data_IF_304126886355
#
_entry.id   IF_304126886355
#
_cell.length_a   1.000
_cell.length_b   1.000
_cell.length_c   1.000
_cell.angle_alpha   90.00
_cell.angle_beta   90.00
_cell.angle_gamma   90.00
#
_symmetry.space_group_name_H-M   'P 1'
#
loop_
_entity.id
_entity.type
_entity.pdbx_description
1 polymer ?
#
# COMPACT_ATOMS: atom_id res chain seq x y z
N UNK A 1 -43.21 22.61 -49.37
CA UNK A 1 -41.56 23.13 -49.60
C UNK A 1 -41.55 23.68 -48.10
N UNK A 2 -40.28 23.31 -47.88
CA UNK A 2 -39.37 23.77 -46.69
C UNK A 2 -37.90 22.83 -46.71
N UNK A 3 -37.35 22.58 -47.08
CA UNK A 3 -36.26 23.12 -46.91
C UNK A 3 -35.24 22.24 -45.72
N UNK A 4 -34.57 21.10 -45.68
CA UNK A 4 -33.79 21.58 -46.07
C UNK A 4 -32.46 21.85 -44.80
N UNK A 5 -31.98 20.64 -43.60
CA UNK A 5 -31.22 20.73 -42.66
C UNK A 5 -30.61 19.44 -42.57
N UNK A 6 -30.08 18.62 -43.32
CA UNK A 6 -29.45 17.33 -43.30
C UNK A 6 -27.66 17.57 -43.84
N UNK A 7 -26.84 16.95 -43.31
CA UNK A 7 -25.35 16.75 -43.58
C UNK A 7 -24.46 17.63 -43.80
N UNK A 8 -23.55 17.59 -42.34
CA UNK A 8 -22.27 18.02 -42.06
C UNK A 8 -21.87 17.54 -41.38
N UNK A 9 -21.75 16.45 -40.74
CA UNK A 9 -20.50 16.03 -39.69
C UNK A 9 -20.39 14.64 -40.16
N UNK A 10 -19.24 14.66 -40.95
CA UNK A 10 -18.28 13.59 -41.61
C UNK A 10 -17.29 14.18 -42.05
N UNK A 11 -16.47 14.60 -41.35
CA UNK A 11 -14.65 14.86 -42.14
C UNK A 11 -14.29 15.50 -40.75
N UNK A 12 -14.23 14.74 -39.68
CA UNK A 12 -12.70 14.45 -38.50
C UNK A 12 -12.17 13.51 -37.96
N UNK A 13 -11.96 12.70 -39.02
CA UNK A 13 -10.97 11.15 -38.73
C UNK A 13 -9.59 11.51 -40.05
N UNK A 14 -8.72 12.52 -39.64
CA UNK A 14 -7.44 12.48 -40.25
C UNK A 14 -6.69 13.29 -39.48
N UNK A 15 -6.32 13.63 -38.29
CA UNK A 15 -5.57 15.07 -38.30
C UNK A 15 -4.73 14.43 -36.84
N UNK A 16 -4.53 13.70 -36.64
CA UNK A 16 -3.45 13.61 -35.30
C UNK A 16 -2.19 12.33 -35.75
N UNK A 17 -1.73 11.90 -36.79
CA UNK A 17 -0.78 11.15 -37.01
C UNK A 17 0.61 11.70 -38.03
N UNK A 18 0.73 13.19 -37.26
CA UNK A 18 2.27 14.00 -37.46
C UNK A 18 2.62 14.53 -36.46
N UNK A 19 3.38 13.84 -35.41
CA UNK A 19 4.44 14.50 -34.78
C UNK A 19 4.87 13.27 -33.57
N UNK A 20 5.56 12.70 -34.11
CA UNK A 20 6.28 11.50 -33.46
C UNK A 20 7.73 10.79 -34.16
N UNK A 21 8.14 12.01 -34.75
CA UNK A 21 9.56 11.78 -35.51
C UNK A 21 10.46 13.36 -35.58
N UNK A 22 10.59 13.06 -34.34
CA UNK A 22 12.40 13.82 -34.14
C UNK A 22 12.70 14.08 -32.37
N UNK A 23 13.30 12.89 -31.97
CA UNK A 23 14.34 13.13 -31.01
C UNK A 23 15.09 11.79 -30.68
N UNK A 24 15.66 11.40 -31.60
CA UNK A 24 16.42 10.27 -31.34
C UNK A 24 17.81 10.29 -32.33
N UNK A 25 18.82 11.28 -31.63
CA UNK A 25 20.02 11.17 -32.15
C UNK A 25 21.08 12.17 -31.26
N UNK A 26 21.88 11.36 -31.37
CA UNK A 26 23.38 12.25 -30.58
C UNK A 26 23.03 11.53 -28.86
N UNK A 27 23.73 10.81 -28.62
CA UNK A 27 24.69 10.95 -27.15
C UNK A 27 25.37 8.99 -27.59
N UNK A 28 26.06 8.83 -28.72
CA UNK A 28 27.44 7.87 -28.64
C UNK A 28 28.82 8.86 -28.57
N UNK A 29 29.05 8.41 -27.47
CA UNK A 29 31.03 8.57 -27.28
C UNK A 29 30.92 7.47 -26.17
N UNK A 30 32.21 7.18 -26.32
CA UNK A 30 32.94 5.51 -25.31
C UNK A 30 32.66 5.31 -24.54
N UNK A 31 32.50 4.21 -24.77
CA UNK A 31 33.26 3.17 -23.86
C UNK A 31 33.55 2.18 -24.43
N UNK A 32 34.94 2.03 -24.80
CA UNK A 32 35.86 0.67 -25.27
C UNK A 32 36.62 0.43 -24.46
N UNK A 33 35.96 -0.46 -23.93
CA UNK A 33 37.09 -1.32 -22.37
C UNK A 33 36.20 -2.97 -22.57
N UNK A 34 37.58 -3.50 -24.05
CA UNK A 34 37.59 -4.66 -23.71
C UNK A 34 38.21 -5.92 -23.17
N UNK A 35 37.41 -7.08 -22.41
CA UNK A 35 38.34 -8.30 -21.65
C UNK A 35 37.22 -8.97 -21.88
N UNK A 36 37.12 -9.97 -22.62
CA UNK A 36 37.03 -11.30 -22.71
C UNK A 36 37.33 -11.97 -21.50
N UNK A 37 36.01 -12.81 -21.27
CA UNK A 37 35.85 -14.36 -20.24
C UNK A 37 35.21 -15.03 -21.07
N UNK A 38 35.15 -16.50 -20.81
CA UNK A 38 34.69 -17.44 -21.74
C UNK A 38 33.56 -17.75 -21.55
N UNK A 39 33.06 -18.04 -22.49
CA UNK A 39 31.51 -18.62 -22.80
C UNK A 39 31.82 -19.90 -22.15
N UNK A 40 31.07 -20.38 -21.24
CA UNK A 40 30.27 -21.85 -21.31
C UNK A 40 29.08 -22.08 -21.77
N UNK A 41 29.58 -22.78 -23.05
CA UNK A 41 28.61 -23.79 -23.81
C UNK A 41 27.78 -24.34 -22.75
N UNK A 42 26.50 -24.45 -22.33
CA UNK A 42 25.69 -25.38 -21.35
C UNK A 42 24.98 -26.20 -22.93
N UNK A 43 25.14 -26.91 -23.38
CA UNK A 43 24.11 -28.02 -24.15
C UNK A 43 23.11 -28.30 -22.93
N UNK A 44 22.07 -28.13 -22.97
CA UNK A 44 21.12 -29.14 -22.57
C UNK A 44 20.24 -29.74 -23.49
N UNK A 45 20.80 -31.09 -23.67
CA UNK A 45 19.88 -32.05 -24.18
C UNK A 45 18.00 -32.09 -23.86
N UNK A 46 17.30 -31.15 -24.72
CA UNK A 46 15.58 -30.91 -24.51
C UNK A 46 15.41 -32.46 -25.62
N UNK A 47 15.70 -33.65 -24.34
CA UNK A 47 15.34 -35.16 -25.11
C UNK A 47 13.61 -35.22 -24.15
N UNK A 48 12.74 -35.35 -25.03
CA UNK A 48 11.64 -36.60 -24.50
C UNK A 48 10.89 -36.59 -23.16
N UNK A 49 9.92 -35.79 -23.46
CA UNK A 49 8.33 -36.44 -22.62
C UNK A 49 7.31 -35.91 -23.35
N UNK A 50 7.16 -36.47 -24.53
CA UNK A 50 5.94 -36.70 -24.88
C UNK A 50 5.67 -38.25 -24.43
N UNK A 51 4.19 -38.42 -23.62
CA UNK A 51 3.52 -39.03 -23.23
C UNK A 51 2.70 -38.95 -22.17
N UNK A 52 1.43 -38.08 -22.23
CA UNK A 52 0.91 -38.33 -20.60
C UNK A 52 -0.78 -37.76 -21.41
N UNK A 53 -0.93 -37.67 -22.35
CA UNK A 53 -2.45 -38.18 -22.80
C UNK A 53 -3.16 -39.14 -21.62
N UNK A 54 -4.26 -39.27 -21.58
CA UNK A 54 -5.46 -40.03 -21.43
C UNK A 54 -5.07 -40.10 -19.70
N UNK A 55 -5.82 -39.67 -18.87
CA UNK A 55 -6.80 -40.32 -18.12
C UNK A 55 -7.49 -39.22 -17.01
N UNK A 56 -8.56 -39.04 -17.27
CA UNK A 56 -10.18 -38.88 -15.71
C UNK A 56 -11.06 -37.95 -16.96
N UNK A 57 -11.74 -39.10 -17.26
CA UNK A 57 -13.04 -39.14 -17.21
C UNK A 57 -13.61 -40.03 -16.29
N UNK A 58 -15.38 -39.36 -16.00
CA UNK A 58 -16.27 -39.41 -14.78
C UNK A 58 -15.33 -39.13 -13.99
N UNK A 59 -16.77 -38.52 -12.91
CA UNK A 59 -17.59 -38.66 -12.32
C UNK A 59 -18.74 -37.80 -11.85
N UNK A 60 -19.56 -37.59 -12.74
CA UNK A 60 -20.75 -37.31 -12.34
C UNK A 60 -21.48 -37.75 -11.18
N UNK A 61 -21.55 -37.08 -10.28
CA UNK A 61 -22.77 -37.73 -9.25
C UNK A 61 -22.56 -36.23 -8.25
N UNK A 62 -24.27 -35.24 -8.54
CA UNK A 62 -24.84 -34.25 -7.34
C UNK A 62 -25.34 -35.28 -6.26
N UNK A 63 -24.68 -35.02 -5.24
CA UNK A 63 -25.58 -35.69 -3.87
C UNK A 63 -26.42 -34.39 -3.52
N UNK A 64 -27.83 -35.01 -3.11
CA UNK A 64 -28.49 -34.29 -2.62
C UNK A 64 -28.51 -33.15 -1.59
N UNK A 65 -28.97 -32.46 -1.06
CA UNK A 65 -28.97 -31.67 0.08
C UNK A 65 -29.45 -32.42 1.08
N UNK A 66 -28.91 -32.73 2.21
CA UNK A 66 -29.21 -33.63 3.58
C UNK A 66 -29.37 -32.42 4.32
N UNK A 67 -30.55 -32.36 4.88
CA UNK A 67 -31.76 -31.73 5.88
C UNK A 67 -30.52 -30.42 6.94
N UNK A 68 -31.44 -29.87 7.56
CA UNK A 68 -31.31 -28.76 8.48
C UNK A 68 -31.22 -29.27 9.70
N UNK A 69 -30.00 -28.97 10.54
CA UNK A 69 -30.10 -29.12 11.73
C UNK A 69 -30.60 -28.50 12.10
N UNK A 70 -31.75 -29.87 13.44
CA UNK A 70 -33.17 -29.14 14.45
C UNK A 70 -31.82 -27.89 15.13
N UNK A 71 -32.47 -26.90 15.60
CA UNK A 71 -32.45 -25.94 16.14
C UNK A 71 -31.95 -26.77 17.75
N UNK A 72 -31.44 -25.96 18.59
CA UNK A 72 -30.73 -26.43 19.62
C UNK A 72 -31.75 -25.89 20.80
N UNK A 73 -32.13 -25.67 21.48
CA UNK A 73 -32.95 -25.89 22.99
C UNK A 73 -32.00 -24.22 23.65
N UNK A 74 -32.44 -22.75 23.24
CA UNK A 74 -31.90 -21.70 23.60
C UNK A 74 -31.14 -21.96 25.55
N UNK A 75 -30.05 -21.71 25.72
CA UNK A 75 -29.30 -21.88 26.58
C UNK A 75 -29.34 -20.86 27.64
N UNK A 76 -30.02 -20.40 28.97
CA UNK A 76 -30.04 -19.51 29.91
C UNK A 76 -29.35 -19.03 29.87
N UNK A 77 -29.30 -16.72 29.32
CA UNK A 77 -27.90 -16.34 30.06
C UNK A 77 -27.59 -16.74 31.46
N UNK A 78 -26.27 -16.94 31.07
CA UNK A 78 -25.43 -16.74 32.43
C UNK A 78 -25.46 -15.28 32.77
N UNK A 79 -25.22 -15.21 34.41
CA UNK A 79 -25.36 -14.02 35.23
C UNK A 79 -24.20 -12.81 35.18
N UNK A 80 -24.49 -11.96 35.20
CA UNK A 80 -24.06 -10.35 34.98
C UNK A 80 -22.39 -10.90 35.20
N UNK A 81 -21.45 -10.45 34.56
CA UNK A 81 -20.33 -10.14 34.35
C UNK A 81 -20.00 -8.92 35.32
N UNK A 82 -19.13 -8.86 36.59
CA UNK A 82 -18.37 -8.24 37.06
C UNK A 82 -17.93 -6.80 36.59
N UNK A 83 -17.94 -5.81 36.54
CA UNK A 83 -17.42 -4.61 36.07
C UNK A 83 -15.93 -4.58 36.27
N UNK A 84 -15.33 -4.74 34.46
CA UNK A 84 -13.91 -4.25 34.64
C UNK A 84 -12.84 -3.51 36.30
N UNK A 85 -12.01 -4.20 36.22
CA UNK A 85 -11.64 -3.49 37.86
C UNK A 85 -10.72 -2.51 36.50
N UNK A 86 -10.72 -1.10 37.49
CA UNK A 86 -10.29 0.44 37.16
C UNK A 86 -8.76 0.23 36.61
N UNK A 87 -8.50 0.53 35.38
CA UNK A 87 -6.93 0.51 35.36
C UNK A 87 -6.27 1.27 36.41
N UNK A 88 -4.88 0.46 36.74
CA UNK A 88 -3.89 1.08 37.70
C UNK A 88 -3.15 2.20 36.98
N UNK A 89 -2.99 3.15 38.08
CA UNK A 89 -2.28 4.11 37.33
C UNK A 89 -1.11 4.25 36.70
N UNK A 90 -0.88 4.52 35.58
CA UNK A 90 0.06 3.82 34.59
C UNK A 90 1.74 4.70 34.96
N UNK A 91 2.20 3.32 34.42
CA UNK A 91 3.76 3.73 34.66
C UNK A 91 4.36 4.86 34.20
N UNK A 92 5.08 5.91 34.75
CA UNK A 92 5.50 7.26 33.83
C UNK A 92 6.07 6.97 32.79
N UNK A 93 5.53 7.12 31.47
CA UNK A 93 6.18 6.93 30.05
C UNK A 93 7.41 7.66 30.28
N UNK A 94 8.54 7.16 29.55
CA UNK A 94 9.94 7.69 29.77
C UNK A 94 10.03 8.80 28.95
N UNK A 95 10.29 9.85 29.69
CA UNK A 95 10.13 11.48 28.89
C UNK A 95 11.20 11.06 27.66
N UNK A 96 10.58 11.49 26.60
CA UNK A 96 11.43 11.55 25.33
C UNK A 96 12.13 13.10 25.48
N UNK A 97 13.32 12.56 25.36
CA UNK A 97 14.37 13.81 25.44
C UNK A 97 14.16 14.69 24.39
N UNK A 98 13.91 15.89 25.36
CA UNK A 98 13.96 17.03 24.53
C UNK A 98 14.81 17.31 23.25
N UNK A 99 14.36 16.98 22.04
CA UNK A 99 14.54 17.00 20.70
C UNK A 99 15.01 18.87 20.82
N UNK A 100 16.27 18.76 20.76
CA UNK A 100 16.93 19.91 20.92
C UNK A 100 16.68 21.41 19.66
N UNK A 101 15.87 22.06 20.24
CA UNK A 101 14.93 22.95 19.17
C UNK A 101 15.68 23.75 18.36
N UNK A 102 15.45 23.43 16.74
CA UNK A 102 15.97 23.59 15.93
C UNK A 102 16.37 25.85 15.64
N UNK A 103 17.44 26.01 15.23
CA UNK A 103 17.32 27.10 15.40
C UNK A 103 16.67 28.35 14.81
N UNK A 104 15.84 29.30 15.47
CA UNK A 104 15.02 30.31 14.60
C UNK A 104 14.67 30.27 13.68
N UNK A 105 15.85 30.88 12.78
CA UNK A 105 16.00 31.26 11.58
C UNK A 105 16.21 30.43 10.32
N UNK A 106 16.30 29.16 11.07
CA UNK A 106 15.76 27.77 9.68
C UNK A 106 13.85 27.66 9.75
N UNK A 107 13.21 27.63 11.20
CA UNK A 107 11.85 27.66 11.28
C UNK A 107 11.19 28.82 10.79
N UNK A 108 11.51 30.39 10.07
CA UNK A 108 10.94 31.13 9.47
C UNK A 108 10.57 30.56 7.73
N UNK A 109 12.07 30.35 7.55
CA UNK A 109 12.02 30.31 6.05
C UNK A 109 11.13 28.42 6.13
N UNK A 110 10.89 27.92 6.52
CA UNK A 110 10.66 26.46 6.38
C UNK A 110 8.82 26.69 6.49
N UNK A 111 8.31 27.74 7.59
CA UNK A 111 7.40 28.10 7.53
C UNK A 111 6.88 28.77 6.10
N UNK A 112 7.64 29.71 5.54
CA UNK A 112 7.50 30.52 4.57
C UNK A 112 7.08 29.22 3.15
N UNK A 113 7.98 28.36 2.96
CA UNK A 113 8.01 26.93 2.16
C UNK A 113 7.08 26.62 2.13
N UNK A 114 6.33 26.16 3.49
CA UNK A 114 4.90 25.64 3.91
C UNK A 114 3.99 26.06 3.65
N UNK A 115 3.68 27.35 3.53
CA UNK A 115 2.89 28.30 3.59
C UNK A 115 2.58 28.34 1.79
N UNK A 116 3.80 28.18 1.46
CA UNK A 116 3.72 28.50 -0.46
C UNK A 116 3.12 26.62 -0.84
N UNK A 117 3.49 26.34 -0.37
CA UNK A 117 3.02 24.52 -0.88
C UNK A 117 0.88 24.73 -0.38
N UNK A 118 0.87 25.39 0.90
CA UNK A 118 -0.65 25.07 1.82
C UNK A 118 -1.33 26.23 0.37
N UNK A 119 -1.19 27.80 0.04
CA UNK A 119 -1.34 28.36 -1.15
C UNK A 119 -1.58 27.76 -2.05
N UNK A 120 -0.70 26.72 -2.99
CA UNK A 120 -0.77 26.08 -4.35
C UNK A 120 -1.94 25.22 -3.86
N UNK A 121 -1.63 24.20 -2.67
CA UNK A 121 -3.27 23.32 -2.65
C UNK A 121 -4.71 24.46 -2.75
N UNK A 122 -4.62 25.61 -1.80
CA UNK A 122 -5.92 27.01 -2.40
C UNK A 122 -6.20 26.50 -3.55
N UNK A 123 -5.13 27.18 -4.48
CA UNK A 123 -5.28 27.26 -5.47
C UNK A 123 -5.82 25.68 -6.56
N UNK A 124 -5.27 24.66 -6.22
CA UNK A 124 -5.57 23.10 -6.94
C UNK A 124 -6.91 23.35 -6.17
N UNK A 125 -7.57 23.97 -4.66
CA UNK A 125 -9.25 23.39 -4.73
C UNK A 125 -10.25 24.50 -5.54
N UNK A 126 -9.27 25.70 -5.73
CA UNK A 126 -10.31 26.65 -6.14
C UNK A 126 -10.86 26.01 -7.75
N UNK A 127 -9.72 25.25 -8.89
CA UNK A 127 -10.92 24.48 -9.83
C UNK A 127 -11.77 23.41 -9.45
N UNK A 128 -12.22 23.74 -8.44
CA UNK A 128 -13.32 22.78 -8.62
C UNK A 128 -13.35 21.71 -9.22
N UNK A 129 -12.39 21.12 -9.87
CA UNK A 129 -12.54 19.71 -10.48
C UNK A 129 -11.87 18.81 -9.15
N UNK A 130 -11.95 17.38 -9.94
CA UNK A 130 -12.24 15.70 -8.90
C UNK A 130 -10.45 15.86 -8.99
N UNK A 131 -10.06 16.09 -10.04
CA UNK A 131 -8.49 16.17 -10.44
C UNK A 131 -7.67 17.24 -9.33
N UNK A 132 -8.37 18.49 -8.86
CA UNK A 132 -7.79 19.64 -8.58
C UNK A 132 -8.10 19.32 -6.64
N UNK A 133 -9.26 18.39 -6.25
CA UNK A 133 -9.06 18.46 -4.80
C UNK A 133 -8.10 16.93 -4.46
N UNK A 134 -7.72 15.99 -5.66
CA UNK A 134 -7.12 15.40 -5.30
C UNK A 134 -5.29 16.04 -5.31
N UNK A 135 -5.26 16.91 -6.30
CA UNK A 135 -3.97 17.99 -6.12
C UNK A 135 -3.84 18.79 -5.07
N UNK A 136 -4.54 19.23 -4.80
CA UNK A 136 -4.56 20.34 -3.31
C UNK A 136 -4.50 18.85 -1.76
N UNK A 137 -5.17 17.90 -1.99
CA UNK A 137 -5.05 16.74 -0.84
C UNK A 137 -3.72 16.53 -0.80
N UNK A 138 -3.15 16.48 -1.78
CA UNK A 138 -1.78 15.89 -2.42
C UNK A 138 -0.57 16.71 -1.81
N UNK A 139 -0.94 18.05 -2.05
CA UNK A 139 -0.46 19.08 -1.64
C UNK A 139 -0.13 19.54 -0.11
N UNK A 140 -1.18 19.57 0.64
CA UNK A 140 -1.53 19.13 1.92
C UNK A 140 -0.73 18.17 2.73
N UNK A 141 -0.27 17.02 2.06
CA UNK A 141 0.47 16.12 2.75
C UNK A 141 1.47 16.40 2.81
N UNK A 142 2.05 16.79 1.15
CA UNK A 142 3.36 17.46 1.46
C UNK A 142 3.65 18.46 2.77
N UNK A 143 3.14 19.08 2.43
CA UNK A 143 2.85 20.07 3.67
C UNK A 143 3.63 19.27 5.12
N UNK A 144 2.48 18.00 5.48
CA UNK A 144 2.59 17.68 6.64
C UNK A 144 3.71 16.51 6.93
N UNK A 145 4.41 16.31 5.34
CA UNK A 145 5.72 15.30 5.42
C UNK A 145 6.92 15.67 5.69
N UNK A 146 6.63 16.85 4.91
CA UNK A 146 8.35 18.08 5.13
C UNK A 146 8.41 19.01 6.34
N UNK A 147 7.10 19.65 6.69
CA UNK A 147 7.24 20.64 7.75
C UNK A 147 6.50 20.47 8.90
N UNK A 148 6.37 19.30 9.51
CA UNK A 148 6.11 18.87 10.52
C UNK A 148 7.17 20.21 11.60
N UNK A 149 5.73 20.49 12.62
CA UNK A 149 6.09 21.28 13.73
C UNK A 149 5.62 22.96 13.07
N UNK A 150 5.70 22.93 12.28
CA UNK A 150 5.53 24.35 11.46
C UNK A 150 3.28 25.02 12.02
N UNK A 151 3.38 26.04 11.82
CA UNK A 151 2.17 26.68 11.87
C UNK A 151 1.00 26.23 10.88
N UNK A 152 1.72 26.49 9.34
CA UNK A 152 0.84 25.59 8.14
C UNK A 152 0.46 24.31 8.16
N UNK A 153 1.58 23.29 8.25
CA UNK A 153 1.48 22.17 9.05
C UNK A 153 0.37 21.49 10.11
N UNK A 154 0.57 22.35 10.75
CA UNK A 154 -0.85 22.39 12.09
C UNK A 154 -2.31 22.70 11.13
N UNK A 155 -2.28 23.86 10.38
CA UNK A 155 -3.61 24.12 9.43
C UNK A 155 -3.75 23.17 8.25
N UNK A 156 -2.72 23.18 7.62
CA UNK A 156 -2.81 21.61 6.81
C UNK A 156 -3.68 20.51 6.85
N UNK A 157 -3.10 19.99 8.53
CA UNK A 157 -3.98 18.78 8.96
C UNK A 157 -5.31 18.98 9.07
N UNK A 158 -5.71 20.48 9.71
CA UNK A 158 -6.95 20.81 10.48
C UNK A 158 -7.94 20.43 8.47
N UNK A 159 -7.45 21.37 7.66
CA UNK A 159 -8.16 21.24 6.33
C UNK A 159 -8.74 19.95 5.55
N UNK A 160 -7.31 19.33 5.45
CA UNK A 160 -7.15 17.96 5.67
C UNK A 160 -8.30 16.67 6.16
N UNK A 161 -8.39 16.90 7.63
CA UNK A 161 -9.26 16.28 8.34
C UNK A 161 -10.50 16.71 8.14
N UNK A 162 -11.00 17.93 7.70
CA UNK A 162 -12.17 18.77 7.35
C UNK A 162 -12.60 18.00 6.19
N UNK A 163 -11.53 17.82 5.17
CA UNK A 163 -11.80 17.06 3.77
C UNK A 163 -11.85 15.85 4.08
N UNK A 164 -11.53 14.89 5.09
CA UNK A 164 -11.60 13.72 4.47
C UNK A 164 -12.76 12.93 6.12
N UNK A 165 -13.61 13.97 6.97
CA UNK A 165 -14.05 14.20 7.34
C UNK A 165 -15.71 14.23 6.58
N UNK A 166 -15.15 14.74 5.25
CA UNK A 166 -16.59 14.98 4.41
C UNK A 166 -17.44 13.57 4.10
N UNK A 167 -18.46 13.28 3.85
CA UNK A 167 -19.08 12.15 3.24
C UNK A 167 -18.95 12.44 1.62
N UNK A 168 -18.77 13.07 1.08
CA UNK A 168 -18.47 13.08 -0.44
C UNK A 168 -17.22 13.07 -0.73
N UNK A 169 -16.30 13.72 -0.30
CA UNK A 169 -14.93 14.21 -0.40
C UNK A 169 -13.85 13.64 -0.08
N UNK A 170 -14.32 12.35 1.37
CA UNK A 170 -13.44 11.81 1.97
C UNK A 170 -13.32 10.31 1.48
N UNK A 171 -14.30 9.65 0.90
CA UNK A 171 -14.40 8.65 0.11
C UNK A 171 -13.11 8.86 -1.30
N UNK A 172 -13.65 9.71 -1.83
CA UNK A 172 -12.69 9.89 -3.28
C UNK A 172 -11.42 10.10 -2.89
N UNK A 173 -11.15 11.05 -1.78
CA UNK A 173 -9.63 11.67 -1.78
C UNK A 173 -8.94 9.79 -0.86
N UNK A 174 -9.49 9.14 -0.28
CA UNK A 174 -9.23 8.31 0.03
C UNK A 174 -8.85 6.62 -0.65
N UNK A 175 -10.21 6.42 -1.57
CA UNK A 175 -10.06 5.62 -2.72
C UNK A 175 -8.87 5.88 -4.31
N UNK A 176 -8.30 7.12 -3.67
CA UNK A 176 -7.67 7.51 -4.95
C UNK A 176 -6.05 7.55 -4.28
N UNK A 177 -5.57 7.40 -3.10
CA UNK A 177 -4.71 7.57 -2.73
C UNK A 177 -4.29 6.17 -2.03
N UNK A 178 -5.61 5.52 -1.92
CA UNK A 178 -4.96 3.44 -2.50
C UNK A 178 -4.39 3.12 -3.88
N UNK A 179 -5.50 3.34 -4.73
CA UNK A 179 -5.28 3.41 -5.59
C UNK A 179 -3.78 3.66 -6.53
N UNK A 180 -2.91 5.43 -5.82
CA UNK A 180 -1.82 5.36 -6.15
C UNK A 180 -0.82 4.35 -5.42
N UNK A 181 -0.99 3.66 -4.63
CA UNK A 181 0.08 2.70 -3.93
C UNK A 181 -0.25 1.30 -4.72
N UNK A 182 -1.63 0.94 -4.96
CA UNK A 182 -1.91 0.15 -5.75
C UNK A 182 -1.14 -0.04 -7.08
N UNK A 183 -1.33 1.13 -7.56
CA UNK A 183 -0.65 1.22 -9.16
C UNK A 183 1.14 1.40 -8.61
N UNK A 184 1.49 1.91 -8.01
CA UNK A 184 3.00 1.33 -7.74
C UNK A 184 3.48 0.18 -6.72
N UNK A 185 2.71 -0.73 -7.12
CA UNK A 185 3.07 -2.06 -6.39
C UNK A 185 3.29 -2.17 -5.12
N UNK A 186 2.94 -1.39 -4.43
CA UNK A 186 2.84 -0.70 -2.67
C UNK A 186 1.58 -1.47 -2.05
N UNK A 187 1.51 -2.87 -2.58
CA UNK A 187 0.10 -3.26 -2.42
C UNK A 187 -0.22 -4.03 -0.49
N UNK A 188 0.90 -3.75 0.27
CA UNK A 188 0.80 -3.67 1.50
C UNK A 188 -0.37 -2.55 1.98
N UNK A 189 0.91 -1.41 1.61
CA UNK A 189 0.41 0.18 1.52
C UNK A 189 -1.51 0.75 1.28
N UNK A 190 -1.08 0.04 -0.24
CA UNK A 190 -2.60 0.03 -0.85
C UNK A 190 -3.76 -0.81 0.23
N UNK A 191 -3.27 -2.02 0.48
CA UNK A 191 -4.30 -2.85 1.55
C UNK A 191 -4.95 -2.09 2.38
N UNK A 192 -3.87 -1.08 3.11
CA UNK A 192 -4.00 -0.82 4.41
C UNK A 192 -5.06 0.40 4.10
N UNK A 193 -4.46 1.20 3.05
CA UNK A 193 -5.93 2.73 2.99
C UNK A 193 -6.58 2.15 2.30
N UNK A 194 -7.03 0.91 2.03
CA UNK A 194 -9.12 0.43 1.54
C UNK A 194 -8.95 0.01 2.84
N UNK A 195 -8.46 -0.77 3.81
CA UNK A 195 -9.25 -0.87 4.82
C UNK A 195 -9.82 0.56 5.75
N UNK A 196 -8.98 1.31 5.25
CA UNK A 196 -9.54 2.48 6.20
C UNK A 196 -10.74 3.40 5.57
N UNK A 197 -10.41 2.84 4.65
CA UNK A 197 -11.67 3.41 4.03
C UNK A 197 -12.77 2.95 3.89
N UNK A 198 -13.22 1.43 4.12
CA UNK A 198 -13.94 0.95 4.35
C UNK A 198 -14.13 0.68 6.34
N UNK A 199 -13.54 1.19 6.78
CA UNK A 199 -13.74 1.07 8.23
C UNK A 199 -14.63 2.92 8.09
N UNK A 200 -14.47 3.45 7.68
CA UNK A 200 -14.93 5.15 7.67
C UNK A 200 -16.06 5.03 6.53
N UNK A 201 -16.40 4.76 5.70
CA UNK A 201 -17.21 4.90 4.49
C UNK A 201 -17.57 3.34 4.11
N UNK A 202 -18.49 2.77 4.88
CA UNK A 202 -18.26 1.33 4.46
C UNK A 202 -19.93 1.12 3.39
N UNK A 203 -20.67 1.74 3.07
CA UNK A 203 -22.22 2.27 2.46
C UNK A 203 -21.94 3.13 1.11
N UNK A 204 -20.60 3.39 0.88
CA UNK A 204 -20.37 4.74 -0.01
C UNK A 204 -19.97 3.69 -1.66
N UNK A 205 -20.15 4.37 -2.67
CA UNK A 205 -19.57 3.44 -4.00
C UNK A 205 -17.77 3.23 -4.26
N UNK A 206 -17.01 4.07 -3.63
CA UNK A 206 -16.26 4.33 -3.16
C UNK A 206 -15.68 2.74 -2.27
N UNK A 207 -16.54 2.67 -1.30
CA UNK A 207 -16.42 1.88 -0.54
C UNK A 207 -16.75 0.02 -0.99
N UNK A 208 -17.43 0.14 -1.97
CA UNK A 208 -17.98 -1.17 -2.87
C UNK A 208 -16.53 -0.96 -3.54
N UNK A 209 -15.82 -0.45 -4.18
CA UNK A 209 -14.82 -0.45 -4.47
C UNK A 209 -13.62 -0.57 -4.28
N UNK A 210 -13.34 -0.49 -3.19
CA UNK A 210 -11.99 -0.77 -1.85
C UNK A 210 -12.54 -1.95 -1.53
N UNK A 211 -13.34 -2.65 -1.28
CA UNK A 211 -13.74 -3.94 -1.24
C UNK A 211 -13.55 -5.26 -2.11
N UNK A 212 -13.68 -4.47 -3.65
CA UNK A 212 -13.33 -5.38 -4.45
C UNK A 212 -11.96 -5.40 -4.47
N UNK A 213 -11.42 -4.15 -4.42
CA UNK A 213 -9.91 -4.69 -4.30
C UNK A 213 -9.21 -4.99 -3.54
N UNK A 214 -9.61 -5.14 -2.29
CA UNK A 214 -8.78 -5.84 -0.62
C UNK A 214 -9.44 -7.44 -1.50
N UNK A 215 -10.92 -7.91 -1.99
CA UNK A 215 -10.71 -8.95 -2.60
C UNK A 215 -9.58 -9.66 -3.59
N UNK A 216 -9.31 -8.75 -4.59
CA UNK A 216 -8.09 -8.85 -5.27
C UNK A 216 -6.77 -9.01 -4.67
N UNK A 217 -6.48 -8.05 -3.85
CA UNK A 217 -5.06 -8.17 -3.27
C UNK A 217 -5.02 -9.87 -2.60
N UNK A 218 -6.45 -9.62 -1.75
CA UNK A 218 -6.07 -11.14 -0.66
C UNK A 218 -6.18 -12.35 -1.87
N UNK A 219 -6.94 -12.31 -2.77
CA UNK A 219 -6.93 -13.50 -4.03
C UNK A 219 -5.71 -14.11 -4.50
N UNK A 220 -4.54 -13.10 -4.75
CA UNK A 220 -3.67 -12.82 -5.34
C UNK A 220 -2.46 -12.88 -4.75
N UNK A 221 -2.53 -12.81 -3.39
CA UNK A 221 -1.42 -12.78 -2.59
C UNK A 221 0.19 -11.83 -2.94
N UNK A 222 -1.39 -10.81 -2.96
CA UNK A 222 -0.29 -9.36 -3.66
C UNK A 222 0.31 -8.60 -3.08
N UNK A 223 0.41 -9.00 -1.91
CA UNK A 223 1.53 -8.61 -0.67
C UNK A 223 2.34 -8.98 -0.89
N UNK A 224 2.40 -10.72 -0.75
CA UNK A 224 4.01 -10.85 -0.90
C UNK A 224 5.07 -10.26 -2.23
N UNK A 225 4.40 -9.84 -3.06
CA UNK A 225 4.66 -8.96 -4.09
C UNK A 225 4.93 -7.44 -4.07
N UNK A 226 4.89 -7.29 -3.03
CA UNK A 226 4.68 -5.41 -2.72
C UNK A 226 6.36 -5.35 -2.79
N UNK A 227 6.38 -4.29 -3.65
CA UNK A 227 7.50 -3.55 -3.91
C UNK A 227 7.89 -2.45 -2.18
N UNK A 228 8.75 -2.42 -1.95
CA UNK A 228 9.17 -2.04 -0.38
C UNK A 228 10.47 -0.64 -0.98
N UNK A 229 10.22 0.35 -0.27
CA UNK A 229 11.17 1.24 -0.39
C UNK A 229 12.81 0.75 0.71
N UNK A 230 13.76 1.22 -0.13
CA UNK A 230 15.27 1.26 0.34
C UNK A 230 15.01 0.88 2.55
N UNK A 231 14.28 2.61 2.47
CA UNK A 231 13.74 2.33 4.21
C UNK A 231 13.08 1.77 5.14
N UNK A 232 12.27 0.91 4.07
CA UNK A 232 11.44 -0.08 4.84
C UNK A 232 11.89 -1.13 4.78
N UNK A 233 13.22 -1.53 3.77
CA UNK A 233 14.04 -2.85 3.48
C UNK A 233 15.07 -2.81 4.66
N UNK A 234 15.77 -1.35 5.25
CA UNK A 234 16.23 -1.28 6.10
C UNK A 234 15.99 -1.73 7.53
N UNK A 235 14.33 -0.93 7.47
CA UNK A 235 13.86 -1.35 9.21
C UNK A 235 13.79 -3.00 9.12
N UNK A 236 12.72 -3.60 7.98
CA UNK A 236 12.97 -5.44 7.72
C UNK A 236 14.30 -5.82 8.16
N UNK A 237 15.36 -5.13 7.53
CA UNK A 237 16.69 -5.88 7.58
C UNK A 237 17.11 -5.67 9.60
N UNK A 238 16.95 -4.35 10.21
CA UNK A 238 17.30 -4.67 11.47
C UNK A 238 16.20 -5.42 12.41
N UNK A 239 14.55 -5.65 12.10
CA UNK A 239 14.18 -6.45 12.96
C UNK A 239 14.79 -8.02 12.52
N UNK A 240 15.10 -8.34 11.20
CA UNK A 240 16.04 -9.53 11.36
C UNK A 240 17.50 -9.91 11.93
N UNK A 241 18.01 -8.57 11.97
CA UNK A 241 19.25 -8.87 12.62
C UNK A 241 19.14 -8.94 14.39
N UNK A 242 17.90 -8.11 15.01
CA UNK A 242 17.49 -8.00 16.32
C UNK A 242 17.07 -10.19 16.29
N UNK A 243 16.00 -10.68 15.53
CA UNK A 243 16.01 -11.77 16.12
C UNK A 243 17.29 -12.90 16.42
N UNK A 244 18.12 -12.47 15.09
CA UNK A 244 19.38 -13.25 15.35
C UNK A 244 20.53 -13.04 16.26
N UNK A 245 20.23 -12.03 16.78
CA UNK A 245 21.15 -11.71 18.29
C UNK A 245 20.33 -12.04 19.16
N UNK A 246 18.60 -11.73 19.41
CA UNK A 246 18.00 -12.65 20.41
C UNK A 246 18.59 -14.09 20.60
N UNK A 247 18.49 -14.93 19.19
CA UNK A 247 18.63 -16.41 19.03
C UNK A 247 20.03 -16.43 19.17
N UNK A 248 20.84 -15.91 19.17
CA UNK A 248 22.05 -16.55 19.66
C UNK A 248 22.88 -15.95 21.33
N UNK A 249 21.82 -15.10 21.46
CA UNK A 249 22.07 -15.15 23.02
C UNK A 249 21.01 -16.53 23.75
N UNK A 250 20.47 -17.28 22.95
CA UNK A 250 19.74 -18.11 23.59
C UNK A 250 17.97 -17.67 23.55
N UNK A 251 17.99 -16.21 23.73
CA UNK A 251 16.65 -15.20 23.65
C UNK A 251 15.58 -15.79 22.51
N UNK A 252 15.12 -17.06 22.94
CA UNK A 252 14.23 -17.70 21.38
C UNK A 252 12.79 -17.11 21.91
N UNK A 253 12.50 -16.59 22.92
CA UNK A 253 10.51 -16.40 22.39
C UNK A 253 10.83 -14.48 21.72
N UNK A 254 12.28 -14.42 22.13
CA UNK A 254 12.34 -12.22 21.81
C UNK A 254 12.89 -12.54 20.20
N UNK A 255 13.35 -13.32 20.46
CA UNK A 255 13.81 -13.99 18.77
C UNK A 255 12.28 -14.12 17.73
N UNK A 256 11.83 -14.84 18.39
CA UNK A 256 10.79 -15.35 17.21
C UNK A 256 9.55 -14.33 17.28
N UNK A 257 9.49 -13.55 18.46
CA UNK A 257 8.60 -12.38 18.44
C UNK A 257 9.99 -11.07 17.22
N UNK A 258 10.68 -11.11 17.00
CA UNK A 258 11.40 -10.24 16.04
C UNK A 258 11.56 -10.57 14.40
N UNK A 259 11.12 -11.71 13.99
CA UNK A 259 10.77 -12.72 13.31
C UNK A 259 9.65 -12.50 12.84
N UNK A 260 8.54 -12.79 13.38
CA UNK A 260 6.98 -12.58 13.24
C UNK A 260 7.17 -10.97 12.72
N UNK A 261 7.76 -10.23 13.58
CA UNK A 261 7.35 -8.78 13.20
C UNK A 261 7.84 -8.58 11.57
N UNK A 262 9.22 -9.11 11.20
CA UNK A 262 9.30 -8.91 10.06
C UNK A 262 8.69 -9.87 8.62
N UNK A 263 7.83 -10.91 9.11
CA UNK A 263 7.10 -11.59 8.27
C UNK A 263 5.84 -10.62 8.20
N UNK A 264 5.03 -10.48 9.69
CA UNK A 264 3.53 -9.55 9.27
C UNK A 264 3.74 -8.16 8.97
N UNK A 265 4.94 -7.73 8.62
CA UNK A 265 5.17 -6.66 8.12
C UNK A 265 5.29 -6.31 6.94
N UNK A 266 6.88 -6.80 6.33
CA UNK A 266 7.36 -6.76 5.32
C UNK A 266 7.47 -8.52 4.87
N UNK A 267 6.63 -8.83 4.35
CA UNK A 267 5.40 -10.15 3.73
C UNK A 267 6.33 -10.22 2.41
N UNK A 268 6.88 -11.47 1.91
CA UNK A 268 7.63 -11.67 0.45
C UNK A 268 8.79 -10.75 0.49
N UNK A 269 9.43 -10.19 1.04
CA UNK A 269 10.63 -9.47 1.12
C UNK A 269 12.04 -10.34 1.14
N UNK A 270 13.21 -10.23 0.79
CA UNK A 270 14.16 -10.99 1.28
C UNK A 270 14.04 -11.33 2.60
N UNK A 271 14.26 -10.12 3.73
CA UNK A 271 14.18 -10.78 5.02
C UNK A 271 13.46 -11.52 5.92
N UNK A 272 12.18 -11.40 5.26
CA UNK A 272 11.31 -11.84 5.75
C UNK A 272 10.94 -13.35 5.37
N UNK A 273 11.45 -13.66 3.90
CA UNK A 273 11.77 -15.14 3.73
C UNK A 273 12.97 -15.67 4.36
N UNK A 274 14.03 -14.73 5.02
CA UNK A 274 15.08 -15.60 5.78
C UNK A 274 14.41 -15.64 7.48
N UNK A 275 13.81 -14.57 7.83
CA UNK A 275 13.02 -14.69 8.95
C UNK A 275 11.54 -15.96 9.39
N UNK A 276 11.04 -16.63 8.07
CA UNK A 276 10.58 -17.44 8.01
C UNK A 276 11.34 -18.86 8.01
N UNK A 277 12.45 -18.82 7.28
CA UNK A 277 13.30 -20.20 7.29
C UNK A 277 14.33 -20.26 9.36
N UNK A 278 14.56 -19.21 9.64
CA UNK A 278 15.01 -19.12 11.10
C UNK A 278 13.80 -19.37 12.20
N UNK A 279 12.12 -18.79 12.14
CA UNK A 279 11.51 -19.06 12.66
C UNK A 279 11.34 -20.47 13.58
N UNK A 280 11.35 -21.32 12.97
CA UNK A 280 11.38 -23.01 13.79
C UNK A 280 12.25 -22.50 14.62
N UNK A 281 13.48 -22.88 14.68
CA UNK A 281 14.75 -22.38 15.30
C UNK A 281 14.71 -21.92 16.73
N UNK A 282 13.81 -20.45 16.46
CA UNK A 282 13.94 -19.91 17.99
C UNK A 282 11.94 -19.77 18.22
N UNK A 283 11.30 -21.13 18.15
CA UNK A 283 10.00 -21.75 18.40
C UNK A 283 10.44 -23.08 19.85
N UNK A 284 11.79 -23.47 19.70
CA UNK A 284 11.97 -24.57 20.56
C UNK A 284 11.53 -26.16 19.90
N UNK A 285 11.91 -26.97 19.76
CA UNK A 285 11.41 -28.24 20.00
C UNK A 285 11.05 -28.45 21.28
#
# INVERSE_FOLDING_TARGET
MRLARGFAFLFISLLVLVLAADTADARSSRYRGDSRGPQRLVDRDNKDDKDSKDNRKKDDQPAAPKAAPKAAPAKKPPAVATAPAAPKPGVPRPAQAPKKAPAKKDDDAREQEAQKLRDQADKEFDKGTEEGLLAGAKLLRQVLDGFDGTDAAASAQQQLDLLLSDEKLGPMILLAEAQEEFDAMHYRKARNKYKALLARFPKTEQGAEAKAKLAEIDANDLVRKSVYTDEELEDARLWLLSGNIHLENGRKPEAAAAYRRVIEEYPGCRFALMAEEKLPAARGS
#
